data_IF_391686557276
#
_entry.id   IF_391686557276
#
_cell.length_a   1.000
_cell.length_b   1.000
_cell.length_c   1.000
_cell.angle_alpha   90.00
_cell.angle_beta   90.00
_cell.angle_gamma   90.00
#
_symmetry.space_group_name_H-M   'P 1'
#
loop_
_entity.id
_entity.type
_entity.pdbx_description
1 polymer ?
#
# COMPACT_ATOMS: atom_id res chain seq x y z
N UNK A 1 17.50 -5.86 9.49
CA UNK A 1 16.58 -4.61 9.32
C UNK A 1 16.50 -3.63 8.36
N UNK A 2 18.01 -4.00 7.47
CA UNK A 2 17.98 -2.45 6.13
C UNK A 2 17.47 -3.11 4.94
N UNK A 3 18.02 -4.38 4.56
CA UNK A 3 16.78 -5.14 3.99
C UNK A 3 15.42 -4.60 3.71
N UNK A 4 14.95 -5.39 4.53
CA UNK A 4 13.37 -4.99 4.23
C UNK A 4 12.86 -3.83 4.52
N UNK A 5 13.97 -2.90 4.81
CA UNK A 5 13.33 -1.09 4.77
C UNK A 5 13.71 -0.73 3.14
N UNK A 6 14.96 -1.10 2.74
CA UNK A 6 15.09 -0.53 1.35
C UNK A 6 14.39 -1.80 0.35
N UNK A 7 14.15 -3.11 0.27
CA UNK A 7 13.62 -3.38 -0.65
C UNK A 7 11.98 -2.93 -0.80
N UNK A 8 11.74 -3.04 0.69
CA UNK A 8 9.92 -2.46 0.65
C UNK A 8 9.41 -0.92 0.08
N UNK A 9 10.72 -0.21 0.14
CA UNK A 9 10.52 1.09 0.07
C UNK A 9 10.50 1.29 -1.24
N UNK A 10 11.43 1.25 -1.83
CA UNK A 10 11.72 1.12 -2.97
C UNK A 10 10.89 0.70 -4.03
N UNK A 11 10.37 -0.88 -3.75
CA UNK A 11 9.25 -1.23 -4.92
C UNK A 11 7.82 -0.48 -4.70
N UNK A 12 7.60 0.27 -3.33
CA UNK A 12 6.66 1.03 -3.18
C UNK A 12 6.59 2.19 -4.38
N UNK A 13 7.91 2.88 -4.01
CA UNK A 13 8.08 4.21 -5.41
C UNK A 13 8.25 3.67 -6.21
N UNK A 14 8.81 2.68 -6.65
CA UNK A 14 8.47 2.54 -8.41
C UNK A 14 7.53 2.11 -8.51
N UNK A 15 6.18 1.59 -7.86
CA UNK A 15 5.21 1.16 -8.51
C UNK A 15 4.15 2.56 -8.43
N UNK A 16 4.33 3.18 -7.58
CA UNK A 16 3.66 4.09 -7.04
C UNK A 16 4.25 5.80 -8.42
N UNK A 17 5.23 5.48 -8.98
CA UNK A 17 5.56 6.13 -10.06
C UNK A 17 4.68 5.79 -11.57
N UNK A 18 5.25 3.98 -11.31
CA UNK A 18 4.50 3.71 -12.50
C UNK A 18 2.89 3.84 -12.69
N UNK A 19 2.49 3.68 -11.62
CA UNK A 19 0.81 3.90 -11.50
C UNK A 19 0.21 5.79 -11.85
N UNK A 20 1.51 6.07 -11.38
CA UNK A 20 1.15 8.06 -12.22
C UNK A 20 1.26 8.07 -13.73
N UNK A 21 2.50 7.66 -13.61
CA UNK A 21 2.73 8.12 -15.44
C UNK A 21 2.02 7.02 -16.02
N UNK A 22 1.45 5.64 -15.68
CA UNK A 22 0.30 4.97 -16.01
C UNK A 22 -1.23 6.05 -16.41
N UNK A 23 -1.25 7.13 -15.34
CA UNK A 23 -2.75 8.19 -14.87
C UNK A 23 -2.31 9.45 -15.27
N UNK A 24 -2.23 10.01 -16.38
CA UNK A 24 -1.31 11.13 -16.30
C UNK A 24 -2.90 12.20 -15.45
N UNK A 25 -3.78 11.90 -15.73
CA UNK A 25 -4.91 12.67 -15.10
C UNK A 25 -4.70 12.97 -13.26
N UNK A 26 -4.46 11.89 -12.93
CA UNK A 26 -3.75 11.76 -11.51
C UNK A 26 -2.92 12.47 -11.53
N UNK A 27 -1.85 12.06 -12.16
CA UNK A 27 -0.47 12.92 -11.98
C UNK A 27 -0.29 14.63 -12.41
N UNK A 28 -1.12 14.73 -12.76
CA UNK A 28 -1.33 16.27 -13.17
C UNK A 28 -2.11 16.67 -11.38
N UNK A 29 -3.29 16.28 -11.25
CA UNK A 29 -3.74 16.20 -10.03
C UNK A 29 -2.84 16.65 -8.78
N UNK A 30 -1.77 15.77 -8.63
CA UNK A 30 -0.39 15.46 -7.89
C UNK A 30 0.27 16.95 -7.73
N UNK A 31 0.70 17.11 -9.12
CA UNK A 31 1.39 18.52 -8.93
C UNK A 31 0.64 19.92 -8.86
N UNK A 32 -0.45 19.61 -9.19
CA UNK A 32 -1.44 21.16 -8.41
C UNK A 32 -1.44 20.91 -7.03
N UNK A 33 -1.68 19.89 -6.45
CA UNK A 33 -1.91 19.86 -4.60
C UNK A 33 0.31 20.30 -4.57
N UNK A 34 1.22 19.84 -4.72
CA UNK A 34 2.56 20.10 -4.80
C UNK A 34 2.52 21.47 -4.65
N UNK A 35 2.53 21.84 -5.77
CA UNK A 35 2.49 23.89 -6.26
C UNK A 35 1.84 24.16 -5.08
N UNK A 36 0.91 23.99 -4.61
CA UNK A 36 -0.78 24.79 -3.98
C UNK A 36 0.25 24.55 -2.68
N UNK A 37 1.29 24.18 -2.38
CA UNK A 37 1.64 23.90 -0.86
C UNK A 37 3.14 23.86 -1.18
N UNK A 38 4.21 23.93 -1.83
CA UNK A 38 5.58 24.38 -2.12
C UNK A 38 5.69 25.48 -2.99
N UNK A 39 6.21 26.32 -1.60
CA UNK A 39 6.73 27.43 -1.95
C UNK A 39 8.42 27.36 -2.58
N UNK A 40 8.15 27.95 -3.89
CA UNK A 40 9.50 27.53 -4.90
C UNK A 40 10.86 27.45 -4.16
N UNK A 41 11.09 27.90 -2.63
CA UNK A 41 11.92 28.12 -2.10
C UNK A 41 12.26 26.69 -1.03
N UNK A 42 11.60 25.74 -0.34
CA UNK A 42 11.93 24.65 0.35
C UNK A 42 11.23 23.28 0.01
N UNK A 43 11.52 22.20 -0.28
CA UNK A 43 11.28 20.83 -0.13
C UNK A 43 11.53 20.20 1.09
N UNK A 44 12.17 20.86 1.93
CA UNK A 44 12.45 20.21 3.46
C UNK A 44 11.72 20.26 4.44
N UNK A 45 10.25 20.53 4.74
CA UNK A 45 9.62 20.30 6.03
C UNK A 45 8.01 21.39 5.36
N UNK A 46 7.51 20.28 4.54
CA UNK A 46 5.59 20.36 4.49
C UNK A 46 5.17 19.68 5.27
N UNK A 47 4.08 20.05 6.06
CA UNK A 47 3.59 18.59 7.08
C UNK A 47 2.59 18.17 5.40
N UNK A 48 2.61 16.74 5.87
CA UNK A 48 2.33 15.55 5.02
C UNK A 48 0.68 15.57 5.23
N UNK A 49 -0.04 16.03 6.28
CA UNK A 49 -0.87 17.17 6.45
C UNK A 49 -1.79 17.21 5.13
N UNK A 50 -1.12 18.32 5.01
CA UNK A 50 -1.61 19.34 3.64
C UNK A 50 -1.36 18.90 2.31
N UNK A 51 -0.78 17.34 1.93
CA UNK A 51 -0.90 16.80 1.06
C UNK A 51 -1.43 15.08 1.07
N UNK A 52 -3.05 15.39 1.12
CA UNK A 52 -4.19 14.72 1.46
C UNK A 52 -3.74 13.88 -0.10
N UNK A 53 -4.10 14.50 -1.00
CA UNK A 53 -3.70 13.36 -2.18
C UNK A 53 -2.65 12.47 -2.48
N UNK A 54 -1.30 13.55 -2.18
CA UNK A 54 -0.15 12.44 -1.91
C UNK A 54 -0.40 11.16 -1.17
N UNK A 55 -0.89 10.99 0.02
CA UNK A 55 -1.12 10.33 0.87
C UNK A 55 -2.36 9.56 0.34
N UNK A 56 -3.41 9.83 -0.62
CA UNK A 56 -3.83 8.72 -1.60
C UNK A 56 -3.48 8.67 -1.93
N UNK A 57 -2.61 8.77 -3.34
CA UNK A 57 -1.58 7.96 -4.28
C UNK A 57 -0.57 6.98 -3.58
N UNK A 58 -0.18 7.14 -2.69
CA UNK A 58 0.89 5.96 -1.70
C UNK A 58 -0.11 4.94 -1.21
N UNK A 59 -1.25 5.36 -0.47
CA UNK A 59 -2.28 4.52 -0.21
C UNK A 59 -2.87 3.63 -0.58
N UNK A 60 -3.56 4.11 -2.19
CA UNK A 60 -3.48 2.88 -3.00
C UNK A 60 -3.03 2.71 -4.02
N UNK A 61 -1.54 3.05 -4.25
CA UNK A 61 -0.84 2.11 -4.79
C UNK A 61 0.05 0.60 -3.70
N UNK A 62 -0.12 0.98 -2.68
CA UNK A 62 0.05 0.00 -1.14
C UNK A 62 -1.48 -1.00 -1.13
N UNK A 63 -2.51 -0.68 -1.54
CA UNK A 63 -4.02 -1.22 -1.85
C UNK A 63 -3.68 -2.43 -2.68
N UNK A 64 -2.97 -1.53 -4.31
CA UNK A 64 -3.02 -2.30 -5.26
C UNK A 64 -1.58 -3.06 -5.03
N UNK A 65 -0.27 -2.52 -4.88
CA UNK A 65 0.85 -3.17 -5.16
C UNK A 65 1.37 -3.12 -3.95
N UNK A 66 1.08 -3.89 -2.93
CA UNK A 66 1.61 -4.64 -1.81
C UNK A 66 2.78 -5.10 -1.97
N UNK A 67 3.95 -4.70 -1.22
CA UNK A 67 5.25 -5.04 -1.08
C UNK A 67 5.16 -6.58 -0.79
N UNK A 68 4.53 -6.98 0.31
CA UNK A 68 4.21 -8.62 0.84
C UNK A 68 2.87 -8.82 0.73
N UNK A 69 2.20 -9.62 -0.91
CA UNK A 69 1.43 -9.74 -0.90
C UNK A 69 0.39 -11.16 -0.43
N UNK A 70 1.35 -11.82 0.36
CA UNK A 70 0.56 -13.14 1.35
C UNK A 70 1.19 -12.64 2.64
N UNK A 71 1.56 -11.04 3.66
CA UNK A 71 2.23 -11.01 4.35
C UNK A 71 3.35 -12.02 4.42
N UNK A 72 3.88 -11.76 5.86
CA UNK A 72 4.68 -12.95 6.90
C UNK A 72 3.51 -14.10 6.87
N UNK A 73 4.27 -15.45 6.52
CA UNK A 73 3.41 -16.71 7.31
C UNK A 73 3.59 -16.45 8.81
N UNK A 74 2.31 -16.92 8.97
CA UNK A 74 1.96 -17.17 10.52
C UNK A 74 1.65 -18.72 10.67
N UNK A 75 1.64 -18.89 12.13
CA UNK A 75 1.63 -20.29 12.93
C UNK A 75 0.52 -20.52 13.86
N UNK A 76 -0.21 -21.15 13.59
CA UNK A 76 -1.66 -21.57 14.79
C UNK A 76 -0.94 -21.95 16.05
N UNK A 77 -0.83 -21.47 17.22
CA UNK A 77 -0.40 -21.46 18.56
C UNK A 77 -0.97 -23.00 18.99
N UNK A 78 -2.42 -23.02 18.41
CA UNK A 78 -2.80 -23.64 19.19
C UNK A 78 -4.61 -23.99 17.99
N UNK A 79 -4.69 -25.41 18.34
CA UNK A 79 -6.36 -25.50 17.33
C UNK A 79 -6.82 -24.98 17.04
N UNK A 80 -7.92 -23.77 16.40
CA UNK A 80 -8.66 -22.78 16.32
C UNK A 80 -9.53 -22.99 14.99
N UNK A 81 -10.47 -22.18 15.54
CA UNK A 81 -11.67 -22.18 14.48
C UNK A 81 -11.28 -20.76 13.59
N UNK A 82 -11.02 -21.00 12.46
CA UNK A 82 -11.25 -19.27 11.60
C UNK A 82 -12.19 -19.60 10.67
N UNK A 83 -13.07 -18.86 10.88
CA UNK A 83 -14.80 -18.85 9.90
C UNK A 83 -15.54 -20.19 10.32
N UNK A 84 -15.98 -20.79 9.55
CA UNK A 84 -16.46 -22.58 9.81
C UNK A 84 -14.86 -23.26 9.81
N UNK A 85 -13.99 -23.11 9.41
CA UNK A 85 -12.83 -24.19 9.22
C UNK A 85 -11.98 -24.27 10.76
N UNK A 86 -11.75 -25.90 11.04
CA UNK A 86 -10.95 -25.77 12.24
C UNK A 86 -9.31 -25.71 11.02
N UNK A 87 -8.57 -25.14 12.10
CA UNK A 87 -7.06 -24.78 12.13
C UNK A 87 -6.49 -25.36 12.58
N UNK A 88 -5.67 -26.78 12.36
CA UNK A 88 -4.67 -27.20 13.58
C UNK A 88 -3.66 -26.43 13.93
N UNK A 89 -3.33 -27.10 15.69
CA UNK A 89 -1.72 -26.32 16.02
C UNK A 89 -0.81 -26.88 15.00
N UNK A 90 0.13 -25.95 14.73
CA UNK A 90 1.22 -25.42 14.10
C UNK A 90 0.91 -25.39 11.90
N UNK A 91 -0.54 -25.14 12.00
CA UNK A 91 -0.30 -25.53 10.96
C UNK A 91 0.40 -23.72 10.33
N UNK A 92 0.29 -23.82 9.04
CA UNK A 92 0.67 -22.59 8.27
C UNK A 92 -0.13 -21.65 7.77
N UNK A 93 -0.33 -20.58 8.29
CA UNK A 93 -1.23 -19.63 7.38
C UNK A 93 -0.63 -18.32 6.50
N UNK A 94 -1.29 -18.16 5.82
CA UNK A 94 -1.13 -16.70 4.82
C UNK A 94 -2.15 -15.90 4.70
N UNK A 95 -1.83 -14.95 4.80
CA UNK A 95 -3.54 -13.82 4.47
C UNK A 95 -2.72 -13.10 2.99
N UNK A 96 -3.87 -13.53 2.27
CA UNK A 96 -3.63 -12.66 0.83
C UNK A 96 -4.03 -11.32 1.05
N UNK A 97 -3.06 -10.60 1.21
CA UNK A 97 -3.40 -9.09 1.30
C UNK A 97 -3.92 -8.68 -0.42
N UNK A 98 -2.98 -9.22 -1.24
CA UNK A 98 -3.26 -8.55 -2.17
C UNK A 98 -4.60 -8.90 -3.02
N UNK A 99 -5.44 -10.06 -2.70
CA UNK A 99 -6.84 -10.48 -2.81
C UNK A 99 -7.73 -9.60 -2.29
N UNK A 100 -7.36 -9.30 -0.68
CA UNK A 100 -8.27 -8.36 -0.33
C UNK A 100 -8.59 -7.07 -0.59
N UNK A 101 -6.91 -6.51 -0.93
CA UNK A 101 -6.83 -5.19 -1.59
C UNK A 101 -8.12 -5.26 -3.04
N UNK A 102 -8.08 -5.91 -3.29
CA UNK A 102 -8.59 -5.71 -5.13
C UNK A 102 -10.12 -6.80 -4.99
N UNK A 103 -10.79 -6.72 -3.85
CA UNK A 103 -11.49 -7.79 -3.50
C UNK A 103 -12.78 -6.44 -4.52
N UNK A 104 -13.55 -7.16 -5.51
CA UNK A 104 -14.46 -5.93 -5.85
C UNK A 104 -16.13 -6.42 -4.97
N UNK A 105 -16.21 -7.13 -4.33
CA UNK A 105 -17.63 -6.81 -3.14
C UNK A 105 -16.85 -5.93 -1.57
N UNK A 106 -15.47 -5.35 -1.45
CA UNK A 106 -15.28 -4.68 -0.71
C UNK A 106 -15.02 -3.25 -1.14
N UNK A 107 -14.06 -2.70 -2.30
CA UNK A 107 -13.86 -1.87 -3.22
C UNK A 107 -14.44 -1.73 -4.03
N UNK A 108 -15.10 -0.42 -4.59
CA UNK A 108 -15.71 -0.30 -6.11
C UNK A 108 -14.56 0.54 -6.87
N UNK A 109 -14.95 -0.55 -8.16
CA UNK A 109 -14.60 0.19 -9.28
C UNK A 109 -12.66 -0.49 -9.50
N UNK A 110 -11.97 -0.44 -10.21
CA UNK A 110 -10.51 -0.55 -10.34
C UNK A 110 -10.06 1.03 -9.63
#
# INVERSE_FOLDING_TARGET
MLTAGIDTTTSTINRTMVELLSNPESMTKLQQELRSVLNQDSLTDFPLEQLPYLQACVKETLRLHPPAPLLLAHRARETCLVMNYTVPRGARVLVNVWAIGRDPMVWRGR
#
